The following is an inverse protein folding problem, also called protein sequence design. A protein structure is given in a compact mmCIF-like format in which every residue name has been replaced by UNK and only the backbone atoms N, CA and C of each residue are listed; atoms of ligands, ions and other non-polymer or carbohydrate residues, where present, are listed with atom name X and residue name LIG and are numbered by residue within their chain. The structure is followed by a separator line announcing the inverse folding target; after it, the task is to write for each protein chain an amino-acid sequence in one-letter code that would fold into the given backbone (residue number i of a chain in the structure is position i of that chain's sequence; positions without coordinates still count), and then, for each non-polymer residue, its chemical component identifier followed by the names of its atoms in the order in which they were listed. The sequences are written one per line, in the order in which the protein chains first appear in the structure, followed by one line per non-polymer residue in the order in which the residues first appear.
data_IF_471621900643
#
_entry.id   IF_471621900643
#
_cell.length_a   1.000
_cell.length_b   1.000
_cell.length_c   1.000
_cell.angle_alpha   90.00
_cell.angle_beta   90.00
_cell.angle_gamma   90.00
#
_symmetry.space_group_name_H-M   'P 1'
#
loop_
_entity.id
_entity.type
_entity.pdbx_description
1 polymer ?
#
# COMPACT_ATOMS: atom_id res chain seq x y z
N UNK A 1 -7.51 13.99 -9.16
CA UNK A 1 -7.48 12.86 -9.98
C UNK A 1 -8.39 11.79 -9.33
N UNK A 2 -8.71 10.61 -10.08
CA UNK A 2 -9.69 9.46 -9.28
C UNK A 2 -8.60 8.39 -8.44
N UNK A 3 -9.27 8.29 -6.72
CA UNK A 3 -7.67 7.81 -6.67
C UNK A 3 -8.54 6.18 -6.16
N UNK A 4 -8.14 4.80 -5.72
CA UNK A 4 -8.76 3.66 -5.12
C UNK A 4 -9.07 3.80 -4.17
N UNK A 5 -8.64 4.71 -2.97
CA UNK A 5 -9.34 4.68 -1.87
C UNK A 5 -9.77 6.32 -1.73
N UNK A 6 -10.75 6.33 -0.42
CA UNK A 6 -10.89 7.93 0.21
C UNK A 6 -11.05 7.96 1.65
N UNK A 7 -10.28 8.85 1.90
CA UNK A 7 -9.66 9.66 3.03
C UNK A 7 -10.44 8.59 4.52
N UNK A 8 -11.37 8.42 4.44
CA UNK A 8 -12.73 7.51 5.36
C UNK A 8 -12.04 6.15 5.45
N UNK A 9 -11.22 5.42 4.08
CA UNK A 9 -11.37 3.97 3.58
C UNK A 9 -9.93 3.71 4.84
N UNK A 10 -9.00 4.50 4.90
CA UNK A 10 -8.13 4.58 5.95
C UNK A 10 -8.06 4.16 7.11
N UNK A 11 -9.53 4.27 7.82
CA UNK A 11 -9.56 4.56 9.30
C UNK A 11 -10.66 3.18 9.47
N UNK A 12 -11.40 2.60 8.00
CA UNK A 12 -11.67 1.62 7.70
C UNK A 12 -10.93 0.45 7.50
N UNK A 13 -9.62 0.35 6.75
CA UNK A 13 -9.06 -0.95 5.92
C UNK A 13 -7.86 -0.93 7.11
N UNK A 14 -6.80 0.63 7.66
CA UNK A 14 -5.90 -0.01 7.93
C UNK A 14 -6.25 0.09 9.66
N UNK A 15 -6.06 1.81 10.09
CA UNK A 15 -5.87 1.65 12.11
C UNK A 15 -6.68 3.05 11.83
N UNK A 16 -7.31 3.68 13.26
CA UNK A 16 -8.00 4.82 13.50
C UNK A 16 -6.76 6.09 12.95
N UNK A 17 -7.24 6.71 12.38
CA UNK A 17 -6.22 8.10 11.90
C UNK A 17 -6.76 9.41 11.93
N UNK A 18 -6.68 10.59 13.09
CA UNK A 18 -7.97 11.65 13.13
C UNK A 18 -6.72 13.07 12.79
N UNK A 19 -6.47 13.26 11.83
CA UNK A 19 -5.86 14.07 10.48
C UNK A 19 -6.84 14.68 9.46
N UNK A 20 -6.52 15.65 8.97
CA UNK A 20 -7.00 16.48 7.87
C UNK A 20 -6.76 15.62 6.89
N UNK A 21 -8.12 15.66 6.00
CA UNK A 21 -8.22 14.72 5.16
C UNK A 21 -7.63 15.63 3.80
N UNK A 22 -6.88 16.29 3.81
CA UNK A 22 -6.44 17.21 2.77
C UNK A 22 -4.86 16.80 3.10
N UNK A 23 -4.53 16.25 4.34
CA UNK A 23 -2.94 15.50 4.55
C UNK A 23 -3.44 14.05 3.49
N UNK A 24 -4.43 13.59 4.61
CA UNK A 24 -4.56 12.14 4.12
C UNK A 24 -4.64 11.84 2.61
N UNK A 25 -5.19 12.84 1.60
CA UNK A 25 -5.40 12.21 0.49
C UNK A 25 -4.23 12.75 -0.13
N UNK A 26 -3.37 13.54 -0.08
CA UNK A 26 -1.86 13.91 -0.08
C UNK A 26 -1.03 12.39 0.07
N UNK A 27 -1.38 11.80 1.31
CA UNK A 27 -0.59 10.38 1.64
C UNK A 27 -0.92 9.27 0.70
N UNK A 28 -2.51 9.13 0.38
CA UNK A 28 -2.82 8.44 -0.67
C UNK A 28 -2.13 8.36 -2.06
N UNK A 29 -2.10 9.74 -2.92
CA UNK A 29 -1.57 9.77 -3.78
C UNK A 29 0.00 9.42 -3.86
N UNK A 30 0.66 9.84 -2.72
CA UNK A 30 1.90 9.00 -2.98
C UNK A 30 2.22 7.76 -2.81
N UNK A 31 1.23 7.15 -1.92
CA UNK A 31 0.98 5.29 -1.57
C UNK A 31 1.05 4.78 -2.91
N UNK A 32 -0.07 5.24 -3.67
CA UNK A 32 -0.66 4.66 -5.22
C UNK A 32 0.69 4.69 -5.83
N UNK A 33 1.40 5.80 -6.31
CA UNK A 33 2.50 6.28 -7.17
C UNK A 33 3.55 5.66 -6.66
N UNK A 34 3.67 5.34 -5.61
CA UNK A 34 5.28 5.00 -5.14
C UNK A 34 5.38 3.57 -4.55
N UNK A 35 4.10 3.05 -3.71
CA UNK A 35 3.79 1.68 -3.21
C UNK A 35 3.20 0.64 -4.50
N UNK A 36 2.12 1.28 -4.52
CA UNK A 36 1.23 0.13 -5.56
C UNK A 36 1.88 0.18 -7.27
N UNK A 37 1.33 1.05 -8.03
CA UNK A 37 2.10 1.32 -9.38
C UNK A 37 3.15 0.63 -9.63
N UNK A 38 4.28 0.90 -8.78
CA UNK A 38 5.53 0.17 -9.37
C UNK A 38 5.63 -1.53 -9.42
N UNK A 39 4.67 -1.90 -8.43
CA UNK A 39 3.96 -3.00 -8.20
C UNK A 39 3.19 -3.72 -9.14
N UNK A 40 2.33 -3.10 -9.83
CA UNK A 40 1.67 -3.42 -10.38
C UNK A 40 1.42 -3.16 -12.33
N UNK A 41 2.76 -2.27 -12.40
CA UNK A 41 2.94 -1.58 -13.60
C UNK A 41 2.21 -0.26 -14.01
N UNK A 42 1.79 0.18 -14.79
CA UNK A 42 1.70 1.52 -15.72
C UNK A 42 -0.03 1.13 -15.83
N UNK A 43 0.00 0.09 -16.82
CA UNK A 43 -1.50 -0.41 -17.42
C UNK A 43 -2.34 -0.57 -16.63
N UNK A 44 -2.17 -1.77 -15.59
CA UNK A 44 -3.09 -2.12 -14.91
C UNK A 44 -3.43 -1.22 -13.79
N UNK A 45 -2.60 -0.72 -13.48
CA UNK A 45 -3.01 0.89 -12.17
C UNK A 45 -3.65 1.50 -13.15
N UNK A 46 -3.72 2.11 -14.25
CA UNK A 46 -4.69 2.99 -14.80
C UNK A 46 -6.06 2.37 -15.04
N UNK A 47 -6.26 1.11 -15.40
CA UNK A 47 -7.21 -0.24 -15.84
C UNK A 47 -8.28 0.16 -14.59
N UNK A 48 -7.42 -0.26 -12.94
CA UNK A 48 -7.89 -0.20 -11.83
C UNK A 48 -8.74 0.75 -11.47
N UNK A 49 -8.64 2.20 -11.84
CA UNK A 49 -9.15 3.39 -12.20
C UNK A 49 -10.14 3.65 -12.67
N UNK A 50 -10.53 3.12 -13.68
CA UNK A 50 -11.67 2.90 -14.99
C UNK A 50 -12.47 2.24 -14.55
N UNK A 51 -11.74 0.77 -14.72
CA UNK A 51 -12.73 -0.78 -14.72
C UNK A 51 -13.65 -1.51 -13.28
N UNK A 52 -14.88 -1.33 -13.76
CA UNK A 52 -15.01 -2.09 -12.60
C UNK A 52 -15.02 -3.66 -12.63
N UNK A 53 -14.48 -4.27 -13.77
CA UNK A 53 -14.18 -5.56 -13.50
C UNK A 53 -13.31 -5.88 -12.57
N UNK A 54 -12.50 -5.28 -11.88
CA UNK A 54 -11.12 -5.39 -11.32
C UNK A 54 -11.72 -5.47 -9.27
N UNK A 55 -12.95 -5.35 -9.41
CA UNK A 55 -13.62 -4.78 -8.11
C UNK A 55 -13.56 -6.01 -7.21
N UNK A 56 -12.80 -6.89 -7.53
CA UNK A 56 -12.09 -8.39 -6.72
C UNK A 56 -11.35 -8.28 -6.47
N UNK A 57 -10.49 -8.01 -7.32
CA UNK A 57 -8.79 -7.66 -6.93
C UNK A 57 -9.02 -5.92 -5.46
N UNK A 58 -9.75 -5.21 -5.89
CA UNK A 58 -9.85 -3.97 -5.23
C UNK A 58 -10.42 -4.49 -3.37
N UNK A 59 -11.27 -5.51 -3.41
CA UNK A 59 -12.54 -5.85 -2.30
C UNK A 59 -11.72 -6.99 -1.54
N UNK A 60 -11.03 -7.46 -2.59
CA UNK A 60 -10.43 -9.09 -1.84
C UNK A 60 -11.54 -9.94 -1.94
N UNK A 61 -11.29 -11.39 -1.39
CA UNK A 61 -12.38 -11.95 -1.70
C UNK A 61 -11.49 -13.53 -1.39
N UNK A 62 -12.26 -14.30 -2.10
CA UNK A 62 -12.33 -15.76 -2.42
C UNK A 62 -11.26 -16.50 -3.91
N UNK A 63 -10.42 -17.25 -4.06
CA UNK A 63 -10.32 -17.85 -5.58
C UNK A 63 -10.01 -18.91 -4.98
N UNK A 64 -9.61 -19.66 -6.75
CA UNK A 64 -8.79 -21.38 -6.17
C UNK A 64 -7.48 -20.86 -7.26
N UNK A 65 -6.50 -21.57 -6.39
CA UNK A 65 -4.95 -21.41 -7.30
C UNK A 65 -4.82 -22.19 -7.88
N UNK A 66 -3.94 -22.54 -9.21
CA UNK A 66 -3.44 -23.59 -10.04
C UNK A 66 -3.55 -25.11 -9.14
N UNK A 67 -3.16 -25.31 -7.82
CA UNK A 67 -3.51 -26.46 -7.13
C UNK A 67 -4.33 -26.96 -6.47
N UNK A 68 -5.43 -26.20 -6.75
CA UNK A 68 -7.10 -26.42 -6.41
C UNK A 68 -7.18 -25.93 -5.38
N UNK A 69 -6.33 -25.63 -4.41
CA UNK A 69 -6.60 -24.86 -2.62
C UNK A 69 -7.49 -23.46 -3.32
N UNK A 70 -8.13 -23.64 -2.14
CA UNK A 70 -9.14 -22.11 -1.57
C UNK A 70 -8.14 -21.20 -1.14
N UNK A 71 -7.99 -20.36 -1.55
CA UNK A 71 -7.17 -19.27 -1.09
C UNK A 71 -8.11 -17.87 -0.47
N UNK A 72 -8.17 -17.30 0.29
CA UNK A 72 -8.78 -16.18 0.41
C UNK A 72 -7.28 -14.72 0.60
N UNK A 73 -7.81 -13.24 0.11
CA UNK A 73 -7.19 -12.30 0.14
C UNK A 73 -8.26 -11.18 0.48
N UNK A 74 -7.54 -10.29 1.14
CA UNK A 74 -8.41 -8.80 1.99
C UNK A 74 -8.45 -7.79 1.01
N UNK A 75 -7.76 -7.78 -0.14
CA UNK A 75 -7.71 -6.83 -1.40
C UNK A 75 -6.96 -5.64 -1.26
N UNK A 76 -6.72 -5.07 -2.65
CA UNK A 76 -5.53 -4.29 -2.69
C UNK A 76 -6.21 -2.83 -2.31
N UNK A 77 -7.17 -2.36 -1.21
CA UNK A 77 -7.94 -1.77 -0.85
C UNK A 77 -7.11 -1.42 0.49
N UNK A 78 -6.58 -2.45 1.15
CA UNK A 78 -6.49 -2.59 2.51
C UNK A 78 -5.32 -2.78 2.39
N UNK A 79 -4.77 -2.81 1.08
CA UNK A 79 -3.07 -3.11 1.07
C UNK A 79 -2.87 -1.39 1.39
N UNK A 80 -3.52 -0.50 0.26
CA UNK A 80 -3.27 0.74 -0.17
C UNK A 80 -3.50 1.55 1.19
N UNK A 81 -4.61 1.15 2.05
CA UNK A 81 -4.60 1.94 3.37
C UNK A 81 -4.00 1.89 4.44
N UNK A 82 -3.09 0.38 4.27
CA UNK A 82 -1.93 0.59 5.63
C UNK A 82 -0.58 0.82 5.04
N UNK A 83 -0.38 1.06 3.98
CA UNK A 83 0.54 2.02 2.56
C UNK A 83 0.15 3.55 3.03
N UNK A 84 -0.64 3.87 3.31
CA UNK A 84 -1.39 5.59 3.49
C UNK A 84 -0.86 5.52 5.45
N UNK A 85 -0.89 5.03 5.80
CA UNK A 85 -1.03 4.90 7.37
C UNK A 85 0.06 4.85 7.88
N UNK A 86 1.27 3.78 7.31
CA UNK A 86 2.52 3.98 7.67
C UNK A 86 3.31 5.40 7.45
N UNK A 87 3.02 5.69 5.68
CA UNK A 87 3.66 7.51 5.59
C UNK A 87 2.91 8.45 6.60
N UNK A 88 1.72 8.10 6.69
CA UNK A 88 1.33 9.56 7.66
C UNK A 88 2.25 9.22 9.40
N UNK A 89 1.97 7.71 9.79
CA UNK A 89 2.99 7.98 11.03
C UNK A 89 4.47 8.78 11.01
N UNK A 90 5.14 8.66 9.96
CA UNK A 90 6.33 9.04 9.87
C UNK A 90 6.57 10.58 9.41
N UNK A 91 5.45 11.33 8.85
CA UNK A 91 4.92 13.09 8.52
C UNK A 91 3.79 13.15 9.70
N UNK A 92 3.33 13.06 10.26
CA UNK A 92 2.49 13.05 11.51
C UNK A 92 3.02 14.04 12.01
N UNK A 93 4.54 14.46 12.52
CA UNK A 93 5.24 14.92 13.75
C UNK A 93 5.81 16.10 13.37
N UNK A 94 6.13 16.55 12.08
CA UNK A 94 7.23 17.09 11.91
C UNK A 94 6.48 17.71 10.36
N UNK A 95 6.96 19.28 10.46
CA UNK A 95 6.50 20.36 9.43
C UNK A 95 7.40 21.45 9.18
N UNK A 96 7.66 21.28 8.09
CA UNK A 96 8.63 22.22 7.37
C UNK A 96 8.39 23.81 7.50
N UNK A 97 8.75 24.05 8.01
CA UNK A 97 8.79 25.73 8.36
C UNK A 97 9.67 26.86 7.70
N UNK A 98 10.00 27.87 7.85
CA UNK A 98 10.97 28.60 7.30
C UNK A 98 12.00 29.05 8.33
N UNK A 99 11.63 28.26 9.59
CA UNK A 99 12.81 27.90 10.74
C UNK A 99 13.51 27.06 10.38
N UNK A 100 12.81 26.17 9.44
CA UNK A 100 13.37 24.23 9.30
C UNK A 100 12.72 23.28 9.74
N UNK A 101 13.53 21.93 10.54
CA UNK A 101 12.04 21.10 10.42
C UNK A 101 11.69 20.93 11.94
N UNK A 102 10.40 21.54 12.32
CA UNK A 102 9.95 21.60 13.83
C UNK A 102 8.99 20.43 13.97
N UNK A 103 8.92 19.55 14.83
CA UNK A 103 8.31 18.91 15.94
C UNK A 103 7.17 20.06 16.35
N UNK A 104 5.54 19.45 16.07
CA UNK A 104 4.55 19.80 17.28
C UNK A 104 4.50 19.24 18.41
N UNK A 105 4.12 19.86 18.99
CA UNK A 105 4.38 19.56 20.79
C UNK A 105 3.27 20.10 21.39
N UNK A 106 1.97 19.70 21.32
CA UNK A 106 0.92 19.90 22.29
C UNK A 106 1.33 19.89 23.76
N UNK A 107 0.89 20.58 24.72
CA UNK A 107 0.67 20.59 25.97
C UNK A 107 0.26 19.27 26.97
N UNK A 108 -0.28 18.34 26.39
CA UNK A 108 -1.32 17.45 26.57
C UNK A 108 -0.70 16.10 25.97
N UNK A 109 0.03 16.21 24.76
CA UNK A 109 0.53 14.39 24.30
C UNK A 109 1.77 14.94 24.48
N UNK A 110 2.46 13.78 24.60
CA UNK A 110 3.81 13.40 24.87
C UNK A 110 4.40 13.00 22.77
N UNK A 111 4.90 13.37 22.64
CA UNK A 111 5.34 13.19 21.27
C UNK A 111 6.62 11.90 21.76
N UNK A 112 5.80 10.56 20.34
CA UNK A 112 6.27 9.24 20.81
C UNK A 112 7.73 9.46 19.95
N UNK A 113 8.26 8.96 20.59
CA UNK A 113 9.99 8.74 20.34
C UNK A 113 9.97 8.11 18.52
N UNK A 114 11.04 8.83 18.60
CA UNK A 114 11.68 8.51 17.44
C UNK A 114 11.67 7.07 16.36
N UNK A 115 12.29 5.98 17.80
CA UNK A 115 12.32 4.91 17.52
C UNK A 115 10.81 4.18 17.43
N UNK A 116 9.91 4.38 18.19
CA UNK A 116 8.45 3.94 18.26
C UNK A 116 7.71 4.12 17.06
N UNK A 117 7.87 5.16 16.40
CA UNK A 117 7.35 5.83 15.01
C UNK A 117 7.63 4.92 13.89
N UNK A 118 9.31 4.37 13.76
CA UNK A 118 9.74 4.14 12.88
C UNK A 118 9.62 2.63 13.22
N UNK A 119 9.12 2.03 14.50
CA UNK A 119 8.92 0.64 14.96
C UNK A 119 7.30 0.28 13.91
N UNK A 120 6.46 1.45 14.35
CA UNK A 120 5.27 1.62 13.70
C UNK A 120 4.97 1.59 12.56
N UNK A 121 5.67 2.16 11.83
CA UNK A 121 5.93 2.64 10.32
C UNK A 121 6.64 0.97 9.94
N UNK A 122 7.57 0.16 10.34
CA UNK A 122 8.02 -0.78 9.65
C UNK A 122 6.89 -1.71 9.78
N UNK A 123 6.16 -1.97 10.66
CA UNK A 123 5.15 -2.82 11.17
C UNK A 123 3.89 -2.55 10.21
N UNK A 124 3.31 -1.38 10.06
CA UNK A 124 2.08 -1.10 8.99
C UNK A 124 2.97 -1.48 7.68
N UNK A 125 3.86 -0.82 7.54
CA UNK A 125 4.61 -1.14 5.53
C UNK A 125 4.97 -3.12 5.83
N UNK A 126 4.94 -3.72 6.80
CA UNK A 126 5.23 -5.22 6.76
C UNK A 126 4.09 -5.83 6.35
N UNK A 127 2.85 -5.32 7.06
CA UNK A 127 1.34 -6.11 6.90
C UNK A 127 0.98 -5.51 5.38
N UNK A 128 1.21 -4.38 4.81
CA UNK A 128 0.61 -3.43 3.70
C UNK A 128 1.65 -4.40 2.47
N UNK A 129 3.00 -4.90 2.75
CA UNK A 129 3.59 -5.94 1.84
C UNK A 129 2.93 -7.13 1.25
N UNK A 130 2.65 -7.98 2.85
CA UNK A 130 1.93 -8.96 3.05
C UNK A 130 0.54 -8.94 2.30
N UNK A 131 -0.23 -7.76 2.56
CA UNK A 131 -1.52 -7.94 1.24
C UNK A 131 -0.89 -7.56 0.74
N UNK A 132 -0.45 -7.13 -0.48
CA UNK A 132 0.03 -6.95 -1.60
C UNK A 132 0.45 -8.28 -2.43
N UNK A 133 1.58 -9.01 -1.31
CA UNK A 133 1.66 -10.50 -1.90
C UNK A 133 0.49 -11.02 -2.13
N UNK A 134 0.02 -11.41 -1.48
CA UNK A 134 -1.44 -11.70 -1.27
C UNK A 134 -2.43 -11.35 -2.87
N UNK A 135 -2.44 -9.94 -3.12
CA UNK A 135 -2.59 -9.21 -4.62
C UNK A 135 -2.29 -9.93 -5.29
N UNK A 136 -1.21 -9.77 -5.39
CA UNK A 136 0.06 -10.33 -6.87
C UNK A 136 -0.12 -11.51 -6.93
N UNK A 137 -0.31 -12.62 -6.00
CA UNK A 137 -0.88 -14.15 -6.60
C UNK A 137 -2.26 -14.56 -6.79
N UNK A 138 -2.92 -13.55 -6.70
CA UNK A 138 -4.27 -13.58 -7.24
C UNK A 138 -3.91 -13.37 -9.09
N UNK A 139 -3.41 -12.22 -8.91
CA UNK A 139 -2.95 -11.73 -10.39
C UNK A 139 -2.73 -12.99 -11.10
N UNK A 140 -1.60 -13.13 -10.57
CA UNK A 140 -0.97 -15.17 -11.06
C UNK A 140 -1.63 -15.88 -11.48
N UNK A 141 -2.94 -16.54 -10.23
CA UNK A 141 -3.81 -17.26 -10.20
C UNK A 141 -5.08 -17.23 -11.39
N UNK A 142 -5.05 -16.02 -11.89
CA UNK A 142 -6.28 -15.65 -12.59
C UNK A 142 -5.68 -14.83 -14.20
N UNK A 143 -4.85 -15.59 -14.87
CA UNK A 143 -4.19 -15.29 -16.09
C UNK A 143 -5.65 -14.99 -17.36
N UNK A 144 -6.69 -15.50 -17.46
CA UNK A 144 -7.98 -15.26 -17.78
C UNK A 144 -8.22 -13.32 -18.06
N UNK A 145 -7.96 -12.70 -16.63
CA UNK A 145 -8.49 -11.53 -16.20
C UNK A 145 -7.23 -10.85 -16.54
N UNK A 146 -5.56 -11.31 -16.26
CA UNK A 146 -4.81 -10.42 -16.39
C UNK A 146 -3.56 -10.57 -17.16
N UNK A 147 -4.58 -11.50 -18.37
CA UNK A 147 -3.01 -11.65 -19.36
C UNK A 147 -2.51 -10.89 -19.91
N UNK A 148 -2.62 -9.86 -20.40
CA UNK A 148 -1.60 -8.82 -20.27
C UNK A 148 -1.05 -8.42 -19.25
N UNK A 149 -0.90 -8.63 -17.86
CA UNK A 149 0.08 -8.41 -16.79
C UNK A 149 1.21 -9.26 -16.59
N UNK A 150 0.42 -10.78 -16.59
CA UNK A 150 1.33 -11.69 -16.59
C UNK A 150 2.66 -12.06 -17.55
N UNK A 151 2.40 -11.39 -18.57
CA UNK A 151 3.54 -11.28 -19.64
C UNK A 151 4.65 -10.23 -19.60
N UNK A 152 4.56 -9.29 -18.44
CA UNK A 152 5.14 -8.20 -18.22
C UNK A 152 5.56 -8.08 -17.21
N UNK A 153 5.14 -8.41 -16.04
CA UNK A 153 5.27 -8.18 -14.02
C UNK A 153 6.78 -9.37 -13.83
N UNK A 154 6.85 -10.85 -14.56
CA UNK A 154 7.67 -11.79 -14.15
C UNK A 154 9.15 -11.43 -14.32
N UNK A 155 9.62 -10.26 -14.94
CA UNK A 155 10.55 -10.01 -15.41
C UNK A 155 11.65 -8.98 -14.07
N UNK A 156 10.92 -7.92 -13.33
CA UNK A 156 11.42 -7.08 -12.19
C UNK A 156 11.74 -7.83 -10.99
N UNK A 157 10.24 -8.63 -10.67
CA UNK A 157 10.57 -9.14 -9.04
C UNK A 157 11.84 -10.12 -8.54
N UNK A 158 12.55 -10.89 -9.50
CA UNK A 158 13.45 -11.52 -9.50
C UNK A 158 15.14 -11.22 -9.60
N UNK A 159 15.51 -10.02 -9.76
CA UNK A 159 16.86 -9.68 -10.20
C UNK A 159 17.20 -8.34 -8.88
N UNK A 160 16.66 -8.90 -7.18
CA UNK A 160 17.54 -8.73 -6.42
C UNK A 160 18.57 -9.95 -5.93
N UNK A 161 19.40 -9.30 -6.20
CA UNK A 161 20.61 -10.27 -6.11
C UNK A 161 20.74 -10.37 -4.29
N UNK A 162 20.44 -11.79 -3.81
CA UNK A 162 20.65 -12.62 -2.44
C UNK A 162 22.36 -11.44 -2.05
N UNK A 163 22.28 -11.17 -0.76
CA UNK A 163 23.53 -10.87 -0.35
C UNK A 163 24.49 -11.58 0.21
N UNK A 164 24.36 -12.92 -0.38
CA UNK A 164 25.51 -14.00 -0.55
C UNK A 164 26.18 -14.20 -1.59
N UNK A 165 26.27 -13.33 -2.70
CA UNK A 165 26.67 -14.14 -3.80
C UNK A 165 28.08 -12.82 -4.15
N UNK A 166 28.26 -11.93 -2.90
CA UNK A 166 29.68 -11.01 -3.01
C UNK A 166 30.45 -12.60 -1.96
N UNK A 167 31.19 -13.28 -2.70
CA UNK A 167 32.78 -13.37 -2.48
C UNK A 167 33.62 -13.24 -3.89
#
# INVERSE_FOLDING_TARGET
MRHLIEPCDVDKYARPCDMDDEIIARAIEEAELLDIKPKLGDELFMRLLTHVQFAVLLNGGEYTDECRNRRHFVGLRRALAYYVWARLVKTSVSHLTRFGFVQKRDEYSQATEYRERQTAYNDAFAIADGYMKECLAYIQAKPEIFADYTLKGNCLLYTSPSPRDTR
#
